data_IF_379906711236
#
_entry.id   IF_379906711236
#
_cell.length_a   1.000
_cell.length_b   1.000
_cell.length_c   1.000
_cell.angle_alpha   90.00
_cell.angle_beta   90.00
_cell.angle_gamma   90.00
#
_symmetry.space_group_name_H-M   'P 1'
#
loop_
_entity.id
_entity.type
_entity.pdbx_description
1 polymer ?
#
# COMPACT_ATOMS: atom_id res chain seq x y z
N UNK A 1 16.97 -2.55 -21.07
CA UNK A 1 16.60 -2.04 -19.98
C UNK A 1 16.05 -3.77 -19.03
N UNK A 2 16.51 -3.52 -17.72
CA UNK A 2 16.60 -4.60 -16.88
C UNK A 2 15.42 -4.20 -15.87
N UNK A 3 13.93 -4.52 -15.86
CA UNK A 3 12.86 -4.62 -14.91
C UNK A 3 12.41 -5.49 -13.89
N UNK A 4 13.48 -6.69 -14.09
CA UNK A 4 13.79 -7.73 -12.78
C UNK A 4 13.58 -7.16 -11.35
N UNK A 5 12.73 -7.53 -10.35
CA UNK A 5 12.40 -7.39 -9.08
C UNK A 5 13.80 -7.82 -8.56
N UNK A 6 14.52 -7.22 -7.31
CA UNK A 6 15.44 -7.29 -6.80
C UNK A 6 15.11 -8.65 -5.54
N UNK A 7 15.97 -9.50 -4.95
CA UNK A 7 14.84 -10.19 -3.63
C UNK A 7 14.54 -9.60 -2.72
N UNK A 8 14.99 -8.48 -2.04
CA UNK A 8 14.28 -7.60 -1.24
C UNK A 8 12.80 -7.00 -1.72
N UNK A 9 13.26 -6.54 -3.06
CA UNK A 9 11.62 -6.54 -3.54
C UNK A 9 10.42 -7.48 -3.85
N UNK A 10 11.08 -8.42 -3.70
CA UNK A 10 10.28 -9.95 -4.06
C UNK A 10 9.69 -10.10 -2.89
N UNK A 11 10.49 -10.09 -1.39
CA UNK A 11 10.09 -10.51 -0.03
C UNK A 11 9.23 -9.49 -0.03
N UNK A 12 9.17 -8.54 0.36
CA UNK A 12 8.16 -7.10 0.77
C UNK A 12 6.93 -7.24 -0.28
N UNK A 13 6.74 -7.79 -1.81
CA UNK A 13 5.85 -7.84 -2.37
C UNK A 13 4.67 -8.94 -1.70
N UNK A 14 5.87 -10.48 -1.59
CA UNK A 14 5.13 -11.75 -0.98
C UNK A 14 4.82 -11.65 0.20
N UNK A 15 5.29 -10.78 0.77
CA UNK A 15 4.50 -10.66 2.76
C UNK A 15 3.56 -9.79 2.41
N UNK A 16 3.51 -8.54 1.65
CA UNK A 16 2.34 -7.68 1.49
C UNK A 16 1.25 -8.86 0.91
N UNK A 17 1.26 -9.81 -0.17
CA UNK A 17 0.52 -10.69 -0.73
C UNK A 17 -0.53 -11.43 0.27
N UNK A 18 0.44 -11.78 0.41
CA UNK A 18 0.31 -12.65 2.14
C UNK A 18 -1.05 -12.01 3.20
N UNK A 19 -0.47 -10.90 3.91
CA UNK A 19 -1.06 -10.55 4.20
C UNK A 19 -2.66 -9.97 3.67
N UNK A 20 -2.57 -9.31 2.35
CA UNK A 20 -4.00 -9.22 1.80
C UNK A 20 -5.08 -10.07 1.36
N UNK A 21 -4.05 -11.82 1.31
CA UNK A 21 -4.93 -13.04 1.00
C UNK A 21 -5.72 -12.94 2.25
N UNK A 22 -4.72 -12.73 3.31
CA UNK A 22 -5.25 -13.37 4.59
C UNK A 22 -6.30 -12.42 5.41
N UNK A 23 -6.23 -11.55 5.81
CA UNK A 23 -6.76 -10.29 6.18
C UNK A 23 -7.94 -9.17 5.56
N UNK A 24 -7.24 -9.41 4.31
CA UNK A 24 -8.11 -8.08 3.30
C UNK A 24 -9.06 -8.71 2.44
N UNK A 25 -8.61 -9.44 1.73
CA UNK A 25 -9.63 -10.54 0.66
C UNK A 25 -10.81 -10.72 1.09
N UNK A 26 -10.75 -11.55 2.23
CA UNK A 26 -11.79 -12.21 2.76
C UNK A 26 -13.36 -11.18 2.99
N UNK A 27 -13.28 -9.75 3.44
CA UNK A 27 -13.99 -9.04 3.82
C UNK A 27 -14.86 -8.14 2.81
N UNK A 28 -13.67 -8.03 1.58
CA UNK A 28 -14.09 -6.92 0.78
C UNK A 28 -15.77 -6.82 0.32
N UNK A 29 -15.82 -7.95 0.01
CA UNK A 29 -17.21 -7.91 -1.32
C UNK A 29 -17.94 -7.56 -0.43
N UNK A 30 -18.20 -8.37 0.98
CA UNK A 30 -19.39 -7.67 2.07
C UNK A 30 -19.21 -6.49 2.39
N UNK A 31 -18.14 -5.60 2.87
CA UNK A 31 -18.01 -4.64 2.74
C UNK A 31 -18.53 -3.36 1.68
N UNK A 32 -17.85 -3.63 0.49
CA UNK A 32 -17.87 -3.13 -0.67
C UNK A 32 -20.10 -2.92 -1.09
N UNK A 33 -20.57 -4.38 -0.80
CA UNK A 33 -21.81 -4.51 -0.77
C UNK A 33 -22.64 -4.18 0.10
N UNK A 34 -21.87 -3.73 0.86
CA UNK A 34 -22.59 -3.10 1.98
C UNK A 34 -22.46 -0.96 2.49
N UNK A 35 -21.71 -0.89 1.60
CA UNK A 35 -21.52 0.48 1.26
C UNK A 35 -20.40 0.85 2.21
N UNK A 36 -19.82 0.18 2.91
CA UNK A 36 -18.49 0.31 4.55
C UNK A 36 -17.58 0.81 3.98
N UNK A 37 -16.68 1.73 4.92
CA UNK A 37 -15.72 2.16 4.49
C UNK A 37 -14.92 0.84 5.37
N UNK A 38 -13.27 1.41 4.73
CA UNK A 38 -12.19 0.46 4.90
C UNK A 38 -11.99 0.39 6.45
N UNK A 39 -11.77 -0.89 7.03
CA UNK A 39 -11.52 -0.73 8.77
C UNK A 39 -10.10 0.03 8.70
N UNK A 40 -9.97 1.17 9.91
CA UNK A 40 -8.84 1.91 10.18
C UNK A 40 -7.26 0.87 10.38
N UNK A 41 -8.00 -0.63 10.68
CA UNK A 41 -6.62 -1.31 11.15
C UNK A 41 -6.00 -1.42 9.67
N UNK A 42 -6.68 -2.04 8.68
CA UNK A 42 -6.04 -1.75 7.34
C UNK A 42 -5.34 -1.06 6.73
N UNK A 43 -5.77 -0.02 7.02
CA UNK A 43 -5.25 1.37 6.57
C UNK A 43 -3.63 0.98 7.07
N UNK A 44 -4.04 1.46 8.64
CA UNK A 44 -2.28 1.35 9.10
C UNK A 44 -1.66 0.13 9.05
N UNK A 45 -2.27 -0.93 8.82
CA UNK A 45 -1.14 -2.11 8.06
C UNK A 45 -0.45 -1.61 7.44
N UNK A 46 -1.01 -0.58 6.11
CA UNK A 46 0.06 -0.12 4.94
C UNK A 46 1.17 0.13 5.36
N UNK A 47 1.62 0.98 6.54
CA UNK A 47 2.44 1.38 7.04
C UNK A 47 3.76 0.29 7.34
N UNK A 48 3.38 -0.95 7.82
CA UNK A 48 4.96 -1.53 7.99
C UNK A 48 5.49 -2.38 6.48
N UNK A 49 4.82 -1.81 5.48
CA UNK A 49 4.53 -2.27 4.25
C UNK A 49 5.72 -1.19 3.53
N UNK A 50 5.61 0.18 3.90
CA UNK A 50 5.96 1.92 3.47
C UNK A 50 5.44 2.05 2.66
N UNK A 51 3.90 1.95 2.77
CA UNK A 51 3.32 2.28 1.49
C UNK A 51 2.49 3.26 1.90
N UNK A 52 1.84 3.63 3.60
CA UNK A 52 1.61 4.74 3.93
C UNK A 52 2.64 5.73 4.72
N UNK A 53 2.60 6.88 3.96
CA UNK A 53 3.77 7.77 4.12
C UNK A 53 5.42 7.44 3.85
N UNK A 54 5.54 5.95 3.14
CA UNK A 54 6.87 5.79 2.75
C UNK A 54 7.11 6.81 1.28
N UNK A 55 6.75 7.13 0.42
CA UNK A 55 7.45 8.30 -0.11
C UNK A 55 7.77 9.45 0.28
N UNK A 56 7.70 9.98 1.12
CA UNK A 56 8.28 11.38 1.91
C UNK A 56 9.75 11.24 2.02
N UNK A 57 10.60 12.01 2.34
CA UNK A 57 11.89 12.27 2.47
C UNK A 57 12.03 11.54 3.94
N UNK A 58 13.02 11.27 4.24
CA UNK A 58 13.42 10.31 5.71
C UNK A 58 13.67 11.47 6.65
N UNK A 59 13.87 12.79 6.32
CA UNK A 59 13.83 14.09 7.34
C UNK A 59 12.63 14.51 7.76
N UNK A 60 11.50 13.49 7.04
CA UNK A 60 10.15 13.83 7.62
C UNK A 60 9.38 12.43 8.02
N UNK A 61 10.16 11.74 8.45
CA UNK A 61 9.85 10.56 8.56
C UNK A 61 9.51 9.52 7.75
N UNK A 62 9.62 9.91 6.55
CA UNK A 62 9.20 8.67 5.66
C UNK A 62 10.57 7.66 5.52
N UNK A 63 10.67 7.24 4.16
CA UNK A 63 11.41 5.84 3.77
C UNK A 63 12.54 6.19 2.17
N UNK A 64 11.85 7.29 1.68
CA UNK A 64 12.05 8.21 0.48
C UNK A 64 12.20 6.93 -0.38
N UNK A 65 11.18 6.09 -0.70
CA UNK A 65 10.68 5.06 -1.43
C UNK A 65 10.69 4.96 -3.15
N UNK A 66 11.45 4.27 -3.97
CA UNK A 66 11.33 4.62 -5.16
C UNK A 66 10.35 4.39 -5.98
N UNK A 67 9.76 5.03 -6.87
CA UNK A 67 8.73 4.71 -6.88
C UNK A 67 7.95 3.91 -7.89
N UNK A 68 9.32 2.60 -8.13
CA UNK A 68 9.47 1.70 -8.78
C UNK A 68 8.64 0.36 -7.86
N UNK A 69 9.28 0.72 -6.80
CA UNK A 69 9.23 -0.16 -5.67
C UNK A 69 7.53 0.29 -4.84
N UNK A 70 7.53 1.30 -4.63
CA UNK A 70 6.01 1.77 -4.58
C UNK A 70 5.00 1.69 -5.33
N UNK A 71 5.14 1.60 -6.72
CA UNK A 71 4.33 1.22 -7.89
C UNK A 71 3.78 -0.51 -7.68
N UNK A 72 4.62 -1.05 -7.36
CA UNK A 72 4.98 -2.73 -7.28
C UNK A 72 3.88 -2.97 -5.98
N UNK A 73 3.75 -2.50 -5.66
CA UNK A 73 3.36 -2.76 -4.09
C UNK A 73 2.11 -2.15 -4.20
N UNK A 74 1.66 -1.19 -4.29
CA UNK A 74 0.36 -0.21 -4.51
C UNK A 74 -0.35 -0.81 -5.32
N UNK A 75 0.46 -1.49 -6.86
CA UNK A 75 -0.04 -2.58 -7.77
C UNK A 75 -1.11 -3.84 -7.02
N UNK A 76 -0.55 -4.72 -5.76
CA UNK A 76 -0.84 -5.47 -5.68
C UNK A 76 -2.25 -5.21 -4.48
N UNK A 77 -2.19 -4.08 -3.67
CA UNK A 77 -3.33 -3.70 -2.91
C UNK A 77 -4.69 -3.14 -3.72
N UNK A 78 -3.92 -2.55 -5.11
CA UNK A 78 -5.08 -2.38 -6.09
C UNK A 78 -5.68 -3.74 -6.91
N UNK A 79 -5.53 -4.73 -6.61
CA UNK A 79 -5.84 -5.96 -7.07
C UNK A 79 -6.87 -6.76 -6.16
N UNK A 80 -6.63 -6.07 -4.97
CA UNK A 80 -7.73 -7.23 -3.69
C UNK A 80 -8.55 -5.80 -3.38
N UNK A 81 -8.09 -4.59 -2.96
CA UNK A 81 -8.97 -3.74 -2.49
C UNK A 81 -9.23 -2.14 -3.22
N UNK A 82 -9.54 -1.58 -4.27
CA UNK A 82 -9.13 -0.61 -5.37
C UNK A 82 -9.68 1.21 -3.35
N UNK A 83 -10.43 0.44 -3.20
CA UNK A 83 -10.49 1.57 -1.90
C UNK A 83 -9.85 1.70 -0.68
N UNK A 84 -9.22 0.45 -0.45
CA UNK A 84 -7.98 1.27 0.35
C UNK A 84 -6.78 1.40 -0.56
N UNK A 85 -6.71 0.83 -1.92
CA UNK A 85 -5.68 1.39 -2.37
C UNK A 85 -5.88 3.59 -2.79
N UNK A 86 -7.00 3.39 -2.81
CA UNK A 86 -7.12 5.25 -3.08
C UNK A 86 -6.87 5.91 -1.95
N UNK A 87 -7.44 5.44 -1.00
CA UNK A 87 -7.18 5.96 1.07
C UNK A 87 -5.47 6.48 0.80
N UNK A 88 -4.54 5.06 -0.09
CA UNK A 88 -3.33 5.02 0.10
C UNK A 88 -2.33 6.38 -0.34
N UNK A 89 -2.83 6.08 -1.52
CA UNK A 89 -2.30 7.09 -2.54
C UNK A 89 -2.96 8.51 -2.79
N UNK A 90 -3.90 8.64 -2.05
CA UNK A 90 -4.67 9.87 -1.64
C UNK A 90 -3.55 11.16 -0.41
N UNK A 91 -3.73 9.73 0.32
CA UNK A 91 -2.61 10.04 1.81
C UNK A 91 -1.38 10.54 1.19
N UNK A 92 -0.55 9.67 0.65
CA UNK A 92 0.94 10.27 0.17
C UNK A 92 0.77 11.04 -0.44
N UNK A 93 -0.01 11.33 -1.75
CA UNK A 93 0.13 12.92 -2.39
C UNK A 93 -0.61 14.10 -1.72
N UNK A 94 -1.09 14.09 -0.83
CA UNK A 94 -1.82 15.17 0.32
C UNK A 94 -0.49 15.42 0.72
N UNK A 95 0.61 14.04 1.84
CA UNK A 95 1.84 14.40 2.46
C UNK A 95 2.78 15.17 1.66
N UNK A 96 2.54 14.89 0.61
CA UNK A 96 4.33 15.37 -0.34
C UNK A 96 4.01 16.94 -1.07
N UNK A 97 2.57 17.53 -0.52
CA UNK A 97 2.11 18.67 -1.11
C UNK A 97 2.57 19.35 0.07
N UNK A 98 2.83 19.23 1.74
CA UNK A 98 2.87 19.56 2.69
C UNK A 98 4.54 19.85 3.47
N UNK A 99 5.35 18.69 2.67
CA UNK A 99 6.55 18.80 3.18
C UNK A 99 7.22 18.74 1.79
#
# INVERSE_FOLDING_TARGET
>A
MNFSLDSTQIELQDALRRYLRAEVAPIVDRYEAEGRMVPQKMVEAMRDFGLLGGLLPEENGGYDLPMTSYGMLIAEVARIWPSLRSIISTSNLAASVLT
#
